data_IF_934984614597
#
_entry.id   IF_934984614597
#
_cell.length_a   1.000
_cell.length_b   1.000
_cell.length_c   1.000
_cell.angle_alpha   90.00
_cell.angle_beta   90.00
_cell.angle_gamma   90.00
#
_symmetry.space_group_name_H-M   'P 1'
#
loop_
_entity.id
_entity.type
_entity.pdbx_description
1 polymer ?
#
# COMPACT_ATOMS: atom_id res chain seq x y z
N UNK A 1 18.62 28.04 -10.07
CA UNK A 1 18.56 27.68 -9.16
C UNK A 1 17.59 27.36 -8.27
N UNK A 2 16.99 26.62 -8.33
CA UNK A 2 15.32 25.63 -8.21
C UNK A 2 15.49 25.80 -6.58
N UNK A 3 15.09 26.61 -6.15
CA UNK A 3 15.71 26.65 -4.24
C UNK A 3 14.86 24.88 -4.08
N UNK A 4 15.81 23.79 -3.41
CA UNK A 4 15.03 22.63 -2.50
C UNK A 4 14.36 23.36 -1.13
N UNK A 5 13.48 24.01 -1.78
CA UNK A 5 12.23 23.84 -0.51
C UNK A 5 12.18 22.04 -0.46
N UNK A 6 13.04 21.96 1.12
CA UNK A 6 13.00 20.41 1.53
C UNK A 6 11.43 20.12 1.21
N UNK A 7 10.98 19.26 0.50
CA UNK A 7 9.88 18.65 0.46
C UNK A 7 9.48 17.53 1.68
N UNK A 8 8.93 18.20 2.90
CA UNK A 8 8.40 17.40 3.70
C UNK A 8 7.81 16.34 3.74
N UNK A 9 7.84 14.71 3.91
CA UNK A 9 7.28 13.60 4.18
C UNK A 9 6.76 13.31 5.45
N UNK A 10 5.49 13.55 6.02
CA UNK A 10 5.33 13.19 7.47
C UNK A 10 5.09 11.34 7.73
N UNK A 11 5.87 10.64 8.48
CA UNK A 11 5.94 9.43 8.22
C UNK A 11 4.78 9.06 9.77
N UNK A 12 3.43 8.08 9.10
CA UNK A 12 2.93 7.28 10.48
C UNK A 12 3.25 6.24 10.15
N UNK A 13 3.13 5.43 12.22
CA UNK A 13 3.15 4.04 11.79
C UNK A 13 1.49 3.73 12.91
N UNK A 14 0.65 2.77 11.61
CA UNK A 14 -0.33 2.66 11.78
C UNK A 14 -1.33 1.08 12.63
N UNK A 15 0.68 0.47 12.94
CA UNK A 15 0.82 -0.61 13.63
C UNK A 15 -0.41 -1.23 13.10
N UNK A 16 -0.98 -2.77 13.55
CA UNK A 16 -1.29 -3.57 12.87
C UNK A 16 -3.45 -3.25 12.19
N UNK A 17 -3.72 -3.10 11.71
CA UNK A 17 -5.11 -3.12 11.61
C UNK A 17 -5.24 -3.88 10.10
N UNK A 18 -7.10 -3.79 9.92
CA UNK A 18 -7.85 -4.06 8.54
C UNK A 18 -7.39 -3.01 7.51
N UNK A 19 -7.55 -3.80 6.16
CA UNK A 19 -7.62 -3.00 4.71
C UNK A 19 -8.16 -1.77 4.51
N UNK A 20 -9.89 -2.00 4.87
CA UNK A 20 -10.91 -0.42 4.94
C UNK A 20 -10.36 0.40 5.81
N UNK A 21 -9.89 -0.33 7.31
CA UNK A 21 -9.84 0.90 7.89
C UNK A 21 -8.40 1.97 7.91
N UNK A 22 -7.23 1.15 7.11
CA UNK A 22 -6.68 1.81 6.44
C UNK A 22 -6.49 2.67 5.36
N UNK A 23 -7.15 2.19 4.50
CA UNK A 23 -8.01 2.76 3.05
C UNK A 23 -8.54 3.53 3.31
N UNK A 24 -9.82 3.67 4.50
CA UNK A 24 -10.15 5.24 5.03
C UNK A 24 -9.28 6.37 5.43
N UNK A 25 -8.35 5.61 6.30
CA UNK A 25 -7.23 6.88 6.70
C UNK A 25 -6.46 7.28 5.26
N UNK A 26 -6.20 6.37 3.97
CA UNK A 26 -5.58 7.05 2.80
C UNK A 26 -6.78 8.30 2.16
N UNK A 27 -7.99 7.29 2.33
CA UNK A 27 -8.86 8.37 1.29
C UNK A 27 -8.89 9.73 1.88
N UNK A 28 -8.46 9.76 3.73
CA UNK A 28 -8.72 11.17 4.14
C UNK A 28 -7.68 12.17 3.38
N UNK A 29 -6.86 11.77 3.29
CA UNK A 29 -5.28 12.88 3.09
C UNK A 29 -5.44 12.86 1.49
N UNK A 30 -6.21 12.08 0.75
CA UNK A 30 -6.14 11.95 -0.73
C UNK A 30 -7.37 12.88 -0.81
N UNK A 31 -8.32 13.15 0.01
CA UNK A 31 -8.96 14.36 0.12
C UNK A 31 -9.00 15.66 0.46
N UNK A 32 -7.94 15.59 1.18
CA UNK A 32 -7.54 16.86 1.72
C UNK A 32 -6.52 17.66 0.14
N UNK A 33 -5.66 16.83 -0.15
CA UNK A 33 -4.84 17.05 -1.46
C UNK A 33 -5.60 17.55 -2.56
N UNK A 34 -6.76 17.40 -2.54
CA UNK A 34 -7.66 16.93 -3.75
C UNK A 34 -8.86 18.64 -3.70
N UNK A 35 -9.10 18.93 -2.33
CA UNK A 35 -9.58 20.04 -1.54
C UNK A 35 -8.75 21.34 -1.45
N UNK A 36 -7.58 21.32 -1.41
CA UNK A 36 -6.38 22.33 -1.70
C UNK A 36 -6.26 22.24 -2.92
N UNK A 37 -5.94 21.58 -4.16
CA UNK A 37 -6.48 21.55 -5.58
C UNK A 37 -7.82 22.31 -5.92
N UNK A 38 -8.41 22.62 -4.99
CA UNK A 38 -9.76 22.76 -5.86
C UNK A 38 -9.86 24.15 -4.98
N UNK A 39 -8.97 24.91 -4.49
CA UNK A 39 -9.50 26.04 -3.62
C UNK A 39 -10.35 25.89 -2.99
N UNK A 40 -10.19 25.05 -1.93
CA UNK A 40 -11.30 25.03 -0.70
C UNK A 40 -10.59 26.29 0.21
N UNK A 41 -11.66 26.54 0.75
CA UNK A 41 -10.95 27.49 1.99
C UNK A 41 -10.30 26.39 3.42
N UNK A 42 -9.31 26.64 4.40
CA UNK A 42 -8.52 26.10 4.94
C UNK A 42 -8.25 24.47 4.89
N UNK A 43 -8.25 24.47 3.57
CA UNK A 43 -7.68 22.57 3.15
C UNK A 43 -6.55 22.53 2.71
N UNK A 44 -5.70 21.76 3.45
CA UNK A 44 -3.69 21.86 3.74
C UNK A 44 -3.89 20.56 3.08
N UNK A 45 -3.39 20.09 2.16
CA UNK A 45 -2.68 18.86 2.08
C UNK A 45 -1.33 18.38 1.92
N UNK A 46 -1.23 17.49 2.90
CA UNK A 46 0.21 17.02 3.78
C UNK A 46 0.84 15.70 2.71
N UNK A 47 2.02 15.86 2.21
CA UNK A 47 2.45 14.80 2.23
C UNK A 47 2.47 13.75 3.46
N UNK A 48 1.72 12.15 2.87
CA UNK A 48 1.76 11.29 3.84
C UNK A 48 2.91 10.00 3.32
N UNK A 49 3.21 8.93 4.81
CA UNK A 49 3.51 8.11 4.63
C UNK A 49 3.70 7.28 5.38
N UNK A 50 2.20 6.61 5.29
CA UNK A 50 1.55 5.37 6.14
C UNK A 50 2.33 3.92 5.96
N UNK A 51 2.64 3.48 7.12
CA UNK A 51 3.07 2.45 7.38
C UNK A 51 2.12 1.47 7.80
N UNK A 52 2.24 0.28 7.58
CA UNK A 52 0.62 -0.28 7.98
C UNK A 52 1.47 -1.87 7.97
N UNK A 53 0.99 -2.95 9.00
CA UNK A 53 0.93 -4.49 8.74
C UNK A 53 -0.76 -4.79 8.32
N UNK A 54 -1.02 -5.67 7.65
CA UNK A 54 -2.26 -5.97 7.30
C UNK A 54 -2.67 -7.00 8.46
N UNK A 55 -4.05 -7.43 8.70
CA UNK A 55 -4.63 -8.38 9.14
C UNK A 55 -4.61 -9.06 7.75
N UNK A 56 -5.06 -10.34 7.49
CA UNK A 56 -5.37 -11.16 6.44
C UNK A 56 -6.28 -10.83 5.39
N UNK A 57 -5.59 -10.50 3.93
CA UNK A 57 -6.60 -9.62 3.15
C UNK A 57 -5.97 -9.90 1.57
N UNK A 58 -7.02 -10.42 0.93
CA UNK A 58 -7.08 -10.10 -0.67
C UNK A 58 -7.35 -9.07 -1.32
N UNK A 59 -6.82 -8.05 -1.79
CA UNK A 59 -7.14 -7.17 -3.14
C UNK A 59 -7.07 -7.48 -3.69
N UNK A 60 -8.58 -6.85 -4.74
CA UNK A 60 -8.24 -6.97 -6.23
C UNK A 60 -8.36 -6.10 -6.98
N UNK A 61 -7.46 -5.35 -7.75
CA UNK A 61 -7.24 -4.31 -8.81
C UNK A 61 -7.60 -3.71 -9.66
N UNK A 62 -7.79 -2.88 -10.50
CA UNK A 62 -8.53 -2.57 -11.52
C UNK A 62 -8.32 -3.47 -13.08
N UNK A 63 -7.06 -4.28 -13.15
CA UNK A 63 -7.04 -5.34 -14.29
C UNK A 63 -7.92 -6.26 -14.20
N UNK A 64 -8.62 -5.76 -15.15
CA UNK A 64 -10.11 -7.11 -15.04
C UNK A 64 -9.07 -8.47 -15.87
N UNK A 65 -8.69 -9.25 -15.08
CA UNK A 65 -8.75 -10.93 -14.86
C UNK A 65 -10.09 -11.14 -14.41
N UNK A 66 -11.31 -11.64 -14.92
CA UNK A 66 -12.88 -12.45 -14.90
C UNK A 66 -12.39 -13.23 -13.40
N UNK A 67 -12.63 -12.46 -12.54
CA UNK A 67 -12.07 -13.44 -11.10
C UNK A 67 -13.85 -14.01 -11.42
N UNK A 68 -13.75 -15.05 -11.26
CA UNK A 68 -14.93 -15.92 -10.94
C UNK A 68 -15.73 -15.95 -9.57
N UNK A 69 -17.36 -15.81 -9.40
CA UNK A 69 -17.42 -15.79 -7.99
C UNK A 69 -17.04 -16.89 -7.38
N UNK A 70 -16.73 -18.53 -7.88
CA UNK A 70 -15.79 -19.28 -6.94
C UNK A 70 -14.78 -18.77 -6.73
N UNK A 71 -13.68 -18.52 -7.22
CA UNK A 71 -12.47 -18.17 -7.46
C UNK A 71 -12.65 -17.08 -5.95
N UNK A 72 -13.85 -15.91 -5.90
CA UNK A 72 -13.69 -14.85 -4.91
C UNK A 72 -14.44 -16.03 -3.87
N UNK A 73 -14.92 -16.94 -3.94
CA UNK A 73 -15.44 -17.69 -2.78
C UNK A 73 -14.39 -18.00 -2.03
N UNK A 74 -13.65 -18.99 -2.66
CA UNK A 74 -12.53 -19.76 -2.61
C UNK A 74 -11.28 -19.05 -1.42
N UNK A 75 -11.53 -18.04 -2.15
CA UNK A 75 -10.11 -16.57 -1.16
C UNK A 75 -10.86 -16.52 0.01
N UNK A 76 -12.44 -16.23 0.10
CA UNK A 76 -13.10 -16.25 1.39
C UNK A 76 -13.08 -17.03 2.44
N UNK A 77 -12.64 -18.20 2.07
CA UNK A 77 -13.03 -19.78 3.01
C UNK A 77 -11.86 -19.38 3.28
N UNK A 78 -10.45 -18.92 3.15
CA UNK A 78 -9.23 -18.89 3.83
C UNK A 78 -9.53 -18.12 5.16
N UNK A 79 -10.16 -17.56 5.58
CA UNK A 79 -10.63 -16.63 6.59
C UNK A 79 -9.79 -15.12 6.36
N UNK A 80 -9.25 -14.83 5.24
CA UNK A 80 -9.00 -13.88 4.78
C UNK A 80 -10.42 -12.30 4.40
N UNK A 81 -10.03 -10.97 4.59
CA UNK A 81 -10.55 -10.40 3.96
C UNK A 81 -10.60 -10.40 2.25
N UNK A 82 -11.86 -10.18 1.60
CA UNK A 82 -11.85 -9.90 0.28
C UNK A 82 -12.02 -8.31 0.33
N UNK A 83 -11.32 -7.22 -0.51
CA UNK A 83 -11.96 -6.56 -1.38
C UNK A 83 -11.50 -5.99 -2.99
N UNK A 84 -12.30 -5.57 -3.50
CA UNK A 84 -12.23 -5.42 -4.84
C UNK A 84 -11.55 -3.49 -4.30
N UNK A 85 -10.67 -2.91 -5.54
CA UNK A 85 -9.81 -1.10 -4.95
C UNK A 85 -9.99 -0.95 -6.19
N UNK A 86 -9.37 0.16 -6.78
CA UNK A 86 -8.73 1.32 -7.33
C UNK A 86 -7.52 1.14 -7.99
N UNK A 87 -6.46 0.25 -7.17
CA UNK A 87 -5.38 0.30 -7.57
C UNK A 87 -5.25 -0.48 -8.95
N UNK A 88 -4.07 -0.13 -9.63
CA UNK A 88 -3.91 -0.64 -10.75
C UNK A 88 -2.85 -2.48 -10.27
N UNK A 89 -2.76 -2.92 -11.16
CA UNK A 89 -2.88 -4.59 -11.36
C UNK A 89 -3.89 -5.49 -10.60
N UNK A 90 -3.29 -6.71 -10.48
CA UNK A 90 -4.24 -7.76 -10.48
C UNK A 90 -4.70 -8.13 -8.80
N UNK A 91 -4.67 -9.35 -8.52
CA UNK A 91 -5.28 -9.89 -6.90
C UNK A 91 -3.57 -9.93 -6.51
N UNK A 92 -3.76 -9.48 -5.07
CA UNK A 92 -2.54 -9.60 -4.10
C UNK A 92 -2.64 -9.57 -2.59
N UNK A 93 -2.20 -10.63 -1.90
CA UNK A 93 -2.47 -11.23 -0.52
C UNK A 93 -1.58 -9.32 0.56
N UNK A 94 -1.94 -9.28 1.40
CA UNK A 94 -1.20 -8.53 1.98
C UNK A 94 -1.80 -9.49 3.50
N UNK A 95 -0.77 -9.29 4.71
CA UNK A 95 -0.65 -10.15 5.87
C UNK A 95 -0.03 -9.89 6.73
N UNK A 96 0.61 -10.34 8.22
CA UNK A 96 1.24 -10.10 8.85
C UNK A 96 2.65 -10.93 8.37
N UNK A 97 3.73 -9.83 9.01
CA UNK A 97 4.77 -9.90 8.32
C UNK A 97 5.03 -9.51 6.84
N UNK A 98 3.85 -8.63 6.55
CA UNK A 98 4.24 -8.10 5.50
C UNK A 98 4.57 -6.38 5.83
N UNK A 99 5.63 -5.53 5.25
CA UNK A 99 5.65 -3.98 5.49
C UNK A 99 5.12 -3.61 4.60
N UNK A 100 3.80 -2.86 4.51
CA UNK A 100 2.44 -2.34 3.63
C UNK A 100 3.24 -0.71 4.23
N UNK A 101 3.30 0.33 2.56
CA UNK A 101 3.51 1.16 2.71
C UNK A 101 2.94 2.34 1.81
N UNK A 102 2.17 3.41 2.41
CA UNK A 102 1.35 4.08 1.47
C UNK A 102 1.87 5.47 1.24
N UNK A 103 2.33 5.92 0.18
CA UNK A 103 3.01 7.13 0.47
C UNK A 103 1.66 8.29 -0.63
N UNK A 104 0.78 8.76 0.20
CA UNK A 104 -0.02 9.69 -0.07
C UNK A 104 0.81 11.42 -0.70
N UNK A 105 0.76 11.11 -2.15
CA UNK A 105 1.70 12.45 -2.08
C UNK A 105 1.00 13.11 -3.57
N UNK A 106 1.44 14.87 -3.24
CA UNK A 106 0.94 15.37 -4.48
C UNK A 106 1.84 15.33 -5.27
N UNK A 107 2.23 14.62 -6.42
CA UNK A 107 3.35 14.18 -7.29
C UNK A 107 3.49 16.14 -7.89
N UNK A 108 2.70 17.03 -7.80
CA UNK A 108 2.90 18.27 -8.31
C UNK A 108 4.15 18.82 -7.95
N UNK A 109 4.11 18.53 -6.36
CA UNK A 109 5.63 19.39 -5.96
C UNK A 109 6.51 18.25 -5.78
N UNK A 110 6.40 16.92 -6.84
CA UNK A 110 7.66 16.25 -7.03
C UNK A 110 7.99 16.45 -8.60
N UNK A 111 6.74 15.16 -9.23
CA UNK A 111 7.39 15.23 -10.80
C UNK A 111 5.99 14.60 -10.69
N UNK A 112 4.88 15.25 -11.59
CA UNK A 112 3.72 14.63 -12.07
C UNK A 112 3.74 14.03 -12.84
N UNK A 113 4.28 12.48 -12.81
CA UNK A 113 4.39 11.33 -13.58
C UNK A 113 4.16 10.34 -12.61
N UNK A 114 3.22 9.02 -13.33
CA UNK A 114 2.88 8.08 -12.71
C UNK A 114 4.00 7.27 -12.74
N UNK A 115 4.61 6.95 -14.11
CA UNK A 115 5.47 6.11 -14.22
C UNK A 115 6.61 6.83 -13.68
N UNK A 116 7.65 8.04 -13.61
CA UNK A 116 8.32 8.12 -13.09
C UNK A 116 8.32 7.57 -11.02
N UNK A 117 6.76 8.12 -10.88
CA UNK A 117 6.71 7.61 -9.54
C UNK A 117 6.83 6.03 -9.28
N UNK A 118 6.40 5.27 -9.95
CA UNK A 118 6.27 4.17 -9.74
C UNK A 118 8.08 2.93 -9.57
N UNK A 119 8.59 4.16 -11.27
CA UNK A 119 10.11 3.75 -11.17
C UNK A 119 10.96 4.21 -9.82
N UNK A 120 10.31 4.91 -8.95
CA UNK A 120 11.01 5.47 -7.55
C UNK A 120 10.67 5.08 -6.40
N UNK A 121 9.56 4.22 -6.10
CA UNK A 121 8.96 3.38 -5.70
C UNK A 121 9.97 1.92 -5.83
N UNK A 122 10.17 1.35 -6.84
CA UNK A 122 11.00 0.57 -7.58
C UNK A 122 12.31 0.95 -6.47
N UNK A 123 12.56 1.97 -6.88
CA UNK A 123 14.48 1.90 -6.78
C UNK A 123 14.61 2.15 -4.85
N UNK A 124 12.89 2.89 -4.16
CA UNK A 124 13.49 2.86 -3.10
C UNK A 124 13.18 1.42 -2.41
N UNK A 125 12.60 0.84 -2.63
CA UNK A 125 12.69 -0.95 -2.49
C UNK A 125 13.90 -1.84 -2.71
N UNK A 126 13.97 -1.46 -4.28
CA UNK A 126 15.88 -2.04 -4.20
C UNK A 126 17.19 -1.36 -2.97
N UNK A 127 17.06 -0.28 -2.90
CA UNK A 127 17.83 0.61 -2.27
C UNK A 127 17.35 -0.14 -0.78
N UNK A 128 16.09 -0.45 -0.19
CA UNK A 128 16.18 -1.11 0.90
C UNK A 128 16.49 -2.38 1.30
N UNK A 129 16.31 -2.98 0.38
CA UNK A 129 16.87 -4.43 -0.39
C UNK A 129 18.43 -4.73 0.04
N UNK A 130 18.73 -4.04 -1.16
CA UNK A 130 20.73 -3.43 -0.71
C UNK A 130 21.21 -3.64 1.00
N UNK A 131 20.65 -2.46 1.86
CA UNK A 131 21.02 -2.93 3.32
C UNK A 131 20.69 -3.81 3.87
N UNK A 132 19.97 -4.85 3.28
CA UNK A 132 20.33 -6.00 3.66
C UNK A 132 21.26 -7.40 3.34
N UNK A 133 21.78 -6.63 2.40
CA UNK A 133 22.64 -7.22 1.05
C UNK A 133 22.38 -8.30 0.36
N UNK A 134 20.91 -8.13 -0.09
CA UNK A 134 20.16 -8.20 -1.51
C UNK A 134 19.91 -7.70 -2.24
N UNK A 135 20.50 -8.42 -3.52
CA UNK A 135 20.26 -7.97 -4.91
C UNK A 135 18.84 -7.88 -5.52
N UNK A 136 18.19 -6.96 -5.10
CA UNK A 136 16.92 -6.49 -6.15
C UNK A 136 17.09 -6.05 -7.90
N UNK A 137 16.06 -6.47 -7.81
CA UNK A 137 16.08 -5.87 -9.60
C UNK A 137 14.18 -5.40 -10.09
N UNK A 138 14.15 -5.05 -11.10
CA UNK A 138 13.23 -4.52 -11.92
C UNK A 138 13.10 -5.87 -12.92
N UNK A 139 11.74 -5.73 -13.21
CA UNK A 139 11.83 -6.55 -14.79
C UNK A 139 10.79 -6.03 -15.38
N UNK A 140 10.56 -6.48 -16.54
CA UNK A 140 9.19 -6.38 -17.13
C UNK A 140 7.94 -6.00 -16.40
N UNK A 141 7.76 -6.66 -15.54
CA UNK A 141 6.91 -6.70 -14.34
C UNK A 141 6.75 -5.61 -13.35
N UNK A 142 5.91 -4.84 -13.02
CA UNK A 142 5.80 -4.19 -11.85
C UNK A 142 5.82 -4.71 -10.22
N UNK A 143 6.76 -4.28 -9.72
CA UNK A 143 7.62 -4.77 -8.33
C UNK A 143 9.28 -4.84 -8.63
N UNK A 144 9.82 -5.20 -7.53
CA UNK A 144 10.75 -5.86 -7.22
C UNK A 144 10.96 -7.36 -7.18
N UNK A 145 12.24 -7.84 -7.52
CA UNK A 145 12.29 -9.17 -7.97
C UNK A 145 14.04 -9.24 -7.20
N UNK A 146 14.00 -10.42 -6.65
CA UNK A 146 15.16 -11.24 -6.69
C UNK A 146 15.16 -12.63 -7.90
N UNK A 147 16.33 -12.45 -7.99
CA UNK A 147 15.99 -13.27 -9.33
C UNK A 147 14.74 -13.31 -10.59
N UNK A 148 14.20 -14.38 -10.09
CA UNK A 148 13.11 -14.59 -11.05
C UNK A 148 11.55 -14.51 -10.12
N UNK A 149 12.24 -14.17 -8.64
CA UNK A 149 11.32 -14.25 -7.42
C UNK A 149 10.51 -13.13 -6.80
N UNK A 150 9.29 -12.89 -6.70
CA UNK A 150 8.72 -11.60 -6.46
C UNK A 150 8.85 -11.27 -5.15
N UNK A 151 9.86 -10.18 -4.41
CA UNK A 151 10.01 -9.43 -3.15
C UNK A 151 9.02 -8.87 -2.66
N UNK A 152 8.53 -8.38 -3.48
CA UNK A 152 7.65 -6.70 -3.55
C UNK A 152 6.24 -6.66 -4.34
N UNK A 153 5.86 -6.29 -4.36
CA UNK A 153 4.11 -5.75 -5.29
C UNK A 153 4.04 -4.19 -4.67
N UNK A 154 3.95 -3.22 -5.96
CA UNK A 154 3.37 -2.11 -6.12
C UNK A 154 2.30 -2.20 -7.03
N UNK A 155 1.23 -1.54 -6.38
CA UNK A 155 -0.14 -1.39 -7.04
C UNK A 155 -0.40 -0.07 -6.65
N UNK A 156 -1.00 0.72 -7.01
CA UNK A 156 -1.20 2.46 -6.86
C UNK A 156 -2.25 2.69 -7.96
N UNK A 157 -3.10 4.09 -7.00
CA UNK A 157 -4.04 4.90 -7.99
C UNK A 157 -3.44 6.28 -7.63
N UNK A 158 -3.57 7.14 -8.70
CA UNK A 158 -3.50 8.29 -8.89
C UNK A 158 -4.62 9.55 -9.47
N UNK A 159 -5.12 9.96 -8.66
CA UNK A 159 -6.44 11.34 -9.15
C UNK A 159 -5.99 12.44 -9.57
N UNK A 160 -5.45 13.32 -10.10
CA UNK A 160 -4.91 14.63 -10.36
C UNK A 160 -3.34 14.34 -9.63
N UNK A 161 -2.47 13.67 -9.87
CA UNK A 161 -1.37 13.89 -9.53
C UNK A 161 -1.06 13.23 -7.80
N UNK A 162 -2.38 12.96 -7.25
CA UNK A 162 -2.43 12.72 -6.05
C UNK A 162 -2.50 11.27 -5.41
N UNK A 163 -1.38 10.54 -5.01
CA UNK A 163 -1.51 9.09 -5.16
C UNK A 163 -2.31 8.59 -4.01
N UNK A 164 -2.28 7.44 -4.11
CA UNK A 164 -3.35 6.60 -3.10
C UNK A 164 -2.73 5.04 -2.73
N UNK A 165 -2.25 4.24 -2.64
CA UNK A 165 -2.50 2.79 -2.22
C UNK A 165 -0.67 2.62 -2.65
N UNK A 166 0.09 1.82 -2.53
CA UNK A 166 1.33 1.75 -2.67
C UNK A 166 2.29 0.61 -2.76
N UNK A 167 3.26 -0.04 -1.54
CA UNK A 167 4.07 -1.19 -1.76
C UNK A 167 3.41 -1.81 -0.87
N UNK A 168 4.22 -3.08 -0.98
CA UNK A 168 4.19 -4.41 -0.33
C UNK A 168 5.34 -5.17 -0.46
N UNK A 169 6.10 -5.43 0.53
CA UNK A 169 7.82 -5.80 0.95
C UNK A 169 7.25 -6.52 1.68
N UNK A 170 7.64 -8.21 1.43
CA UNK A 170 6.99 -9.11 2.13
C UNK A 170 8.59 -9.73 3.17
N UNK A 171 8.41 -9.44 4.43
CA UNK A 171 9.23 -9.28 5.36
C UNK A 171 9.62 -11.06 5.85
N UNK A 172 8.96 -11.12 7.00
CA UNK A 172 8.62 -12.60 7.43
C UNK A 172 7.23 -13.38 7.48
N UNK A 173 6.74 -12.50 5.82
CA UNK A 173 5.29 -13.33 5.76
C UNK A 173 5.44 -14.47 4.80
N UNK A 174 4.38 -14.79 5.71
CA UNK A 174 3.59 -16.68 5.30
C UNK A 174 3.30 -16.12 3.66
N UNK A 175 4.12 -17.02 3.05
CA UNK A 175 4.27 -17.20 1.10
C UNK A 175 3.29 -17.97 1.16
N UNK A 176 2.69 -19.31 1.83
CA UNK A 176 2.00 -19.89 1.39
C UNK A 176 0.66 -19.14 1.08
N UNK A 177 0.04 -18.07 1.34
CA UNK A 177 -1.30 -17.09 1.12
C UNK A 177 -1.29 -17.01 -0.44
N UNK A 178 0.08 -16.68 -0.79
CA UNK A 178 -0.24 -16.69 -2.13
C UNK A 178 -0.07 -17.70 -2.96
N UNK A 179 -0.36 -18.69 -2.71
CA UNK A 179 -0.28 -20.04 -3.57
C UNK A 179 -1.99 -20.62 -3.28
N UNK A 180 -2.69 -19.52 -3.09
CA UNK A 180 -4.11 -19.30 -3.21
C UNK A 180 -4.28 -18.55 -3.99
N UNK A 181 -3.77 -17.74 -4.81
CA UNK A 181 -3.85 -16.64 -5.80
C UNK A 181 -2.91 -16.81 -6.91
N UNK A 182 -3.21 -16.10 -8.69
CA UNK A 182 -2.36 -16.28 -9.51
C UNK A 182 -1.85 -14.96 -9.39
N UNK A 183 -1.19 -14.93 -8.11
CA UNK A 183 -0.21 -13.22 -8.38
C UNK A 183 -0.03 -12.86 -9.38
N UNK A 184 -0.41 -11.29 -10.09
CA UNK A 184 0.30 -10.46 -11.16
C UNK A 184 -0.52 -11.06 -12.92
N UNK A 185 -1.09 -12.53 -11.85
CA UNK A 185 -1.79 -12.85 -13.73
C UNK A 185 -0.86 -13.77 -14.61
N UNK A 186 0.58 -14.43 -13.63
CA UNK A 186 1.93 -14.77 -14.65
C UNK A 186 1.61 -16.21 -13.85
N UNK A 187 1.77 -16.87 -14.62
CA UNK A 187 2.09 -18.27 -14.51
C UNK A 187 3.53 -18.67 -14.40
N UNK A 188 3.92 -19.55 -12.88
CA UNK A 188 5.17 -19.87 -12.36
C UNK A 188 5.93 -18.59 -12.18
N UNK A 189 5.06 -17.43 -11.60
CA UNK A 189 6.43 -16.41 -11.04
C UNK A 189 6.18 -17.04 -9.10
N UNK A 190 7.55 -17.20 -8.83
CA UNK A 190 7.71 -17.21 -7.39
C UNK A 190 7.55 -15.73 -6.65
N UNK A 191 6.95 -16.09 -5.26
CA UNK A 191 6.86 -14.93 -4.33
C UNK A 191 8.15 -15.81 -3.20
N UNK A 192 8.84 -14.55 -2.87
CA UNK A 192 9.81 -15.11 -1.88
C UNK A 192 9.76 -13.65 -0.54
N UNK A 193 10.28 -13.82 0.30
CA UNK A 193 10.67 -12.59 1.34
C UNK A 193 11.79 -12.61 2.17
N UNK A 194 12.27 -11.26 3.03
CA UNK A 194 13.67 -10.96 3.44
C UNK A 194 13.87 -12.31 4.21
N UNK A 195 12.96 -12.65 4.66
CA UNK A 195 13.24 -14.10 5.63
C UNK A 195 13.85 -15.54 5.20
N UNK A 196 13.17 -15.42 3.88
CA UNK A 196 13.46 -16.31 2.83
C UNK A 196 14.60 -16.77 2.31
N UNK A 197 14.98 -15.18 1.75
CA UNK A 197 16.42 -14.85 0.78
C UNK A 197 17.57 -15.00 2.19
N UNK A 198 17.36 -14.28 3.28
CA UNK A 198 18.06 -14.42 4.42
C UNK A 198 18.75 -15.46 5.50
N UNK A 199 17.43 -16.82 4.96
CA UNK A 199 17.35 -17.68 5.69
C UNK A 199 17.83 -17.93 7.54
N UNK A 200 16.99 -16.72 7.65
CA UNK A 200 16.33 -16.40 9.09
C UNK A 200 15.47 -15.46 9.27
N UNK A 201 14.82 -15.23 10.48
CA UNK A 201 13.68 -14.63 10.49
C UNK A 201 13.87 -12.48 10.44
N UNK A 202 13.19 -12.37 9.62
CA UNK A 202 13.46 -10.71 9.55
C UNK A 202 11.83 -9.98 9.61
N UNK A 203 11.46 -9.82 10.98
CA UNK A 203 9.98 -9.10 10.80
C UNK A 203 9.86 -7.68 10.41
N UNK A 204 9.16 -7.93 10.02
CA UNK A 204 8.16 -6.52 9.12
C UNK A 204 9.01 -4.84 9.62
N UNK A 205 9.15 -4.82 11.23
CA UNK A 205 9.88 -3.60 11.77
C UNK A 205 11.40 -3.70 11.19
N UNK A 206 11.86 -4.73 11.31
CA UNK A 206 13.36 -4.32 10.53
C UNK A 206 14.10 -3.92 9.22
N UNK A 207 12.75 -3.97 8.44
CA UNK A 207 12.68 -3.60 7.24
C UNK A 207 12.35 -1.93 6.80
N UNK A 208 11.80 -1.37 8.50
CA UNK A 208 11.26 -0.21 8.31
C UNK A 208 11.94 1.08 8.25
N UNK A 209 13.11 1.16 8.96
CA UNK A 209 14.71 1.82 8.83
C UNK A 209 14.99 2.06 7.57
N UNK A 210 15.53 0.44 6.88
CA UNK A 210 15.96 0.56 5.45
C UNK A 210 15.14 1.20 4.66
N UNK A 211 13.75 1.06 4.62
CA UNK A 211 12.67 1.34 3.44
C UNK A 211 12.87 2.70 3.61
N UNK A 212 12.86 3.52 4.88
CA UNK A 212 12.37 5.07 5.42
C UNK A 212 14.01 5.75 4.48
N UNK A 213 15.38 4.93 4.74
CA UNK A 213 16.63 5.79 4.64
C UNK A 213 16.30 5.73 2.57
N UNK A 214 16.28 4.59 2.37
CA UNK A 214 16.11 4.43 0.64
C UNK A 214 14.82 5.60 0.20
N UNK A 215 13.62 5.87 1.15
CA UNK A 215 12.34 6.31 0.38
C UNK A 215 13.17 7.65 0.48
N UNK A 216 13.98 8.47 1.54
CA UNK A 216 14.38 9.69 1.61
C UNK A 216 15.23 9.99 0.46
N UNK A 217 16.37 9.31 0.17
CA UNK A 217 17.19 9.11 -0.63
C UNK A 217 16.83 9.65 -1.73
N UNK A 218 15.56 8.95 -2.38
CA UNK A 218 14.96 8.53 -3.45
C UNK A 218 14.13 8.97 -3.88
N UNK A 219 13.31 9.99 -3.39
CA UNK A 219 12.63 10.76 -2.93
C UNK A 219 13.30 12.36 -2.97
N UNK A 220 14.39 12.25 -2.92
CA UNK A 220 15.11 13.52 -1.71
C UNK A 220 14.34 14.58 -1.72
N UNK A 221 13.39 13.88 -0.16
CA UNK A 221 12.84 14.50 0.95
C UNK A 221 13.46 14.48 2.31
N UNK A 222 12.68 15.21 3.31
CA UNK A 222 12.46 15.06 4.46
C UNK A 222 11.29 14.29 5.16
N UNK A 223 12.28 13.51 5.76
CA UNK A 223 10.85 12.55 6.67
C UNK A 223 10.59 13.08 8.10
N UNK A 224 9.30 13.43 8.44
CA UNK A 224 9.14 13.81 10.04
C UNK A 224 7.73 12.90 10.56
N UNK A 225 8.08 12.66 12.06
CA UNK A 225 7.55 11.42 12.37
C UNK A 225 6.43 11.88 13.48
N UNK A 226 5.29 11.69 12.95
CA UNK A 226 4.13 12.01 13.77
C UNK A 226 3.81 10.58 14.35
N UNK A 227 3.21 11.00 15.83
CA UNK A 227 1.98 10.11 16.28
C UNK A 227 0.49 10.03 15.92
N UNK A 228 -0.11 9.43 15.28
CA UNK A 228 -1.52 9.46 15.34
C UNK A 228 -1.99 9.74 16.34
N UNK A 229 -2.71 10.44 16.82
CA UNK A 229 -3.51 10.57 18.28
C UNK A 229 -4.77 9.61 18.29
N UNK A 230 -4.93 8.95 19.14
CA UNK A 230 -6.44 8.42 19.52
C UNK A 230 -7.72 8.14 18.80
N UNK A 231 -7.48 9.89 18.44
CA UNK A 231 -8.99 10.58 18.06
C UNK A 231 -9.04 10.23 16.58
N UNK A 232 -7.85 10.42 16.30
CA UNK A 232 -7.41 10.46 14.09
C UNK A 232 -7.24 8.69 14.10
N UNK A 233 -7.43 7.85 14.92
CA UNK A 233 -7.81 6.84 14.11
C UNK A 233 -8.86 6.14 14.17
N UNK A 234 -10.03 5.81 13.20
CA UNK A 234 -11.08 5.43 13.29
C UNK A 234 -11.42 4.79 14.62
N UNK A 235 -12.52 4.61 14.96
CA UNK A 235 -13.55 4.06 16.00
C UNK A 235 -14.02 2.68 15.51
N UNK A 236 -13.42 1.73 15.24
CA UNK A 236 -13.70 0.57 14.65
C UNK A 236 -14.59 0.00 16.06
N UNK A 237 -15.97 -0.19 16.08
CA UNK A 237 -16.69 -0.70 16.68
C UNK A 237 -17.07 -2.09 15.90
N UNK A 238 -16.13 -3.30 16.38
CA UNK A 238 -16.07 -4.38 15.54
C UNK A 238 -17.49 -5.06 16.00
N UNK A 239 -18.60 -5.57 15.33
CA UNK A 239 -19.86 -6.25 15.81
C UNK A 239 -19.22 -7.62 16.30
N UNK A 240 -19.35 -7.81 17.34
CA UNK A 240 -19.26 -9.37 18.15
C UNK A 240 -20.12 -10.15 17.20
N UNK A 241 -19.33 -11.22 16.88
CA UNK A 241 -19.71 -12.39 16.19
C UNK A 241 -21.16 -12.92 17.10
N UNK A 242 -22.42 -12.30 16.46
CA UNK A 242 -23.94 -12.95 17.15
C UNK A 242 -23.58 -14.60 17.62
N UNK A 243 -23.66 -15.30 18.52
CA UNK A 243 -23.93 -16.81 18.62
C UNK A 243 -25.33 -17.12 18.18
N UNK A 244 -25.19 -17.79 16.98
CA UNK A 244 -25.91 -18.87 16.45
C UNK A 244 -26.13 -20.02 17.50
N UNK A 245 -27.27 -20.18 18.39
CA UNK A 245 -27.73 -20.94 18.79
C UNK A 245 -28.33 -21.91 17.89
N UNK A 246 -27.77 -22.94 17.65
CA UNK A 246 -28.50 -24.45 17.17
C UNK A 246 -29.16 -24.87 17.63
N UNK A 247 -29.84 -26.05 17.18
CA UNK A 247 -31.19 -26.61 17.93
C UNK A 247 -32.67 -26.13 18.01
N UNK A 248 -33.41 -26.90 17.73
CA UNK A 248 -33.83 -27.92 17.06
C UNK A 248 -35.42 -28.10 16.02
N UNK A 249 -35.13 -29.45 15.75
CA UNK A 249 -36.75 -30.27 15.13
C UNK A 249 -37.62 -29.81 14.24
N UNK A 250 -37.46 -29.57 12.99
CA UNK A 250 -38.38 -30.95 12.34
C UNK A 250 -39.94 -30.65 13.15
N UNK A 251 -40.66 -30.16 12.69
CA UNK A 251 -42.26 -30.59 12.67
C UNK A 251 -43.05 -29.91 11.78
N UNK A 252 -43.56 -30.82 10.68
CA UNK A 252 -44.79 -30.55 9.98
C UNK A 252 -44.96 -29.76 8.28
N UNK A 253 -44.62 -30.71 7.66
CA UNK A 253 -45.80 -30.58 6.35
C UNK A 253 -47.43 -30.36 6.94
N UNK A 254 -48.11 -30.13 5.85
CA UNK A 254 -49.36 -29.88 5.86
C UNK A 254 -50.10 -28.01 6.09
N UNK A 255 -50.73 -27.40 5.82
CA UNK A 255 -51.67 -27.61 5.20
C UNK A 255 -51.92 -26.20 4.15
N UNK A 256 -52.34 -26.53 2.24
CA UNK A 256 -53.47 -26.64 1.80
C UNK A 256 -54.46 -25.61 2.50
N UNK A 257 -54.59 -24.52 1.44
CA UNK A 257 -56.34 -23.80 1.03
C UNK A 257 -56.34 -22.46 1.89
N UNK A 258 -57.26 -21.94 1.76
CA UNK A 258 -57.61 -21.38 0.14
C UNK A 258 -58.37 -19.90 0.15
N UNK A 259 -58.10 -19.00 -1.06
CA UNK A 259 -58.72 -17.69 -1.31
C UNK A 259 -59.63 -16.72 -0.50
N UNK A 260 -59.72 -15.45 -0.56
CA UNK A 260 -59.44 -14.82 -1.35
C UNK A 260 -59.88 -13.40 -1.23
N UNK A 261 -59.65 -11.95 -1.71
CA UNK A 261 -60.41 -11.16 -2.51
C UNK A 261 -59.66 -10.10 -3.00
N UNK A 262 -59.08 -9.70 -3.91
CA UNK A 262 -59.75 -8.57 -5.56
C UNK A 262 -60.21 -7.21 -4.68
N UNK A 263 -59.39 -6.23 -5.01
CA UNK A 263 -59.88 -5.80 -6.53
C UNK A 263 -58.86 -5.08 -6.74
N UNK A 264 -58.90 -4.87 -8.72
CA UNK A 264 -58.19 -4.26 -9.23
C UNK A 264 -58.57 -2.68 -9.25
N UNK A 265 -57.40 -2.10 -9.84
CA UNK A 265 -57.31 -0.70 -11.16
C UNK A 265 -56.79 0.78 -10.91
N UNK A 266 -55.79 0.75 -11.73
CA UNK A 266 -55.08 2.53 -12.07
C UNK A 266 -54.01 1.82 -11.70
N UNK A 267 -53.20 1.48 -13.67
CA UNK A 267 -52.74 2.67 -14.71
C UNK A 267 -51.99 3.95 -14.66
N UNK A 268 -50.79 3.01 -14.85
CA UNK A 268 -49.38 4.44 -16.09
C UNK A 268 -48.90 3.95 -16.46
N UNK A 269 -48.41 3.87 -17.36
CA UNK A 269 -47.08 3.77 -18.48
C UNK A 269 -45.59 4.01 -17.95
N UNK A 270 -44.92 2.92 -18.89
CA UNK A 270 -43.49 2.68 -19.67
C UNK A 270 -42.92 3.62 -19.04
N UNK A 271 -41.70 3.15 -20.04
CA UNK A 271 -40.21 3.64 -19.49
C UNK A 271 -39.40 4.00 -20.37
N UNK A 272 -38.28 4.75 -20.05
CA UNK A 272 -37.40 5.21 -20.79
C UNK A 272 -35.51 4.99 -20.43
N UNK A 273 -34.73 3.80 -21.06
CA UNK A 273 -33.37 3.88 -21.73
C UNK A 273 -33.91 3.30 -22.98
N UNK A 274 -32.83 4.40 -23.48
CA UNK A 274 -32.70 3.85 -25.50
C UNK A 274 -31.59 3.43 -25.18
N UNK A 275 -31.49 1.74 -26.48
CA UNK A 275 -30.00 1.62 -26.42
C UNK A 275 -28.96 1.79 -27.21
N UNK A 276 -27.30 1.80 -26.83
CA UNK A 276 -26.79 1.84 -27.87
C UNK A 276 -26.69 0.58 -28.77
N UNK A 277 -26.03 1.44 -30.36
CA UNK A 277 -25.92 -0.08 -31.52
C UNK A 277 -24.63 0.65 -31.79
N UNK A 278 -24.38 -0.96 -32.59
CA UNK A 278 -22.65 -1.62 -32.65
C UNK A 278 -21.64 -0.98 -34.00
N UNK A 279 -20.57 -1.07 -33.83
CA UNK A 279 -19.93 -1.66 -34.61
C UNK A 279 -19.22 -1.45 -35.92
N UNK A 280 -18.16 -0.89 -36.56
CA UNK A 280 -17.59 -1.67 -37.38
C UNK A 280 -15.65 -1.23 -37.83
N UNK A 281 -15.00 -2.73 -37.86
CA UNK A 281 -13.36 -2.45 -38.20
C UNK A 281 -13.67 -1.70 -39.53
N UNK A 282 -12.27 -1.31 -39.81
CA UNK A 282 -11.18 -1.45 -40.87
C UNK A 282 -10.05 -0.54 -40.93
N UNK A 283 -8.77 -1.28 -41.25
CA UNK A 283 -7.86 -0.95 -41.49
C UNK A 283 -7.35 -0.75 -43.03
N UNK A 284 -6.11 -0.94 -44.06
CA UNK A 284 -4.56 -0.23 -43.70
C UNK A 284 -4.21 0.64 -44.40
N UNK A 285 -2.86 0.94 -43.78
CA UNK A 285 -1.23 2.14 -44.12
C UNK A 285 -1.85 2.54 -45.74
N UNK A 286 -0.69 3.58 -46.27
CA UNK A 286 0.91 3.03 -46.68
C UNK A 286 2.02 3.92 -46.03
N UNK A 287 2.80 3.75 -46.33
CA UNK A 287 4.46 3.49 -46.02
C UNK A 287 4.96 4.85 -46.26
N UNK A 288 6.22 4.79 -45.82
CA UNK A 288 7.53 6.08 -46.22
C UNK A 288 8.09 6.87 -45.59
N UNK A 289 8.89 7.85 -45.06
CA UNK A 289 10.15 7.35 -45.28
C UNK A 289 11.39 7.55 -43.91
N UNK A 290 12.45 6.35 -44.22
CA UNK A 290 13.89 6.52 -43.47
C UNK A 290 14.51 7.82 -43.43
N UNK A 291 15.06 8.34 -42.86
CA UNK A 291 16.68 8.40 -42.72
C UNK A 291 17.41 8.54 -41.81
N UNK A 292 18.60 7.43 -41.51
CA UNK A 292 20.13 7.37 -40.76
C UNK A 292 20.50 8.83 -40.93
N UNK A 293 21.26 8.71 -39.68
CA UNK A 293 22.35 9.91 -39.96
C UNK A 293 23.73 9.51 -39.15
N UNK A 294 24.40 8.77 -38.71
CA UNK A 294 25.27 8.61 -38.35
C UNK A 294 26.84 9.75 -38.64
N UNK A 295 27.21 9.64 -37.30
CA UNK A 295 28.61 10.29 -37.20
C UNK A 295 29.45 10.42 -36.04
N UNK A 296 30.26 9.46 -35.87
CA UNK A 296 31.05 10.16 -34.33
C UNK A 296 32.07 11.21 -34.86
N UNK A 297 32.19 11.94 -33.94
CA UNK A 297 33.62 11.95 -33.86
C UNK A 297 34.28 13.14 -32.24
N UNK A 298 35.05 12.32 -31.19
CA UNK A 298 36.19 12.37 -30.63
C UNK A 298 35.94 13.45 -29.40
N UNK A 299 36.60 12.94 -28.06
CA UNK A 299 37.85 13.26 -27.59
C UNK A 299 38.27 14.56 -26.84
N UNK A 300 38.13 14.48 -25.84
CA UNK A 300 39.50 15.44 -24.82
C UNK A 300 39.41 16.83 -24.73
N UNK A 301 39.17 16.89 -23.06
CA UNK A 301 39.88 17.70 -22.09
C UNK A 301 39.66 17.02 -20.77
N UNK A 302 40.87 16.38 -19.97
CA UNK A 302 41.39 17.46 -19.40
C UNK A 302 41.24 17.35 -18.14
N UNK A 303 42.31 16.58 -17.01
CA UNK A 303 42.31 16.70 -15.62
C UNK A 303 42.36 18.03 -15.10
N UNK A 304 42.04 18.59 -13.76
CA UNK A 304 42.71 18.56 -12.67
C UNK A 304 41.34 19.55 -11.39
N UNK A 305 41.97 19.52 -10.45
CA UNK A 305 41.42 19.93 -9.13
C UNK A 305 40.02 19.11 -8.69
N UNK A 306 39.77 18.37 -7.68
CA UNK A 306 40.62 18.87 -5.92
C UNK A 306 40.85 17.63 -4.95
N UNK A 307 41.94 17.94 -4.58
CA UNK A 307 42.54 17.33 -3.24
C UNK A 307 42.46 18.76 -2.13
N UNK A 308 42.97 18.60 -1.29
CA UNK A 308 42.60 19.19 0.00
C UNK A 308 41.41 19.65 0.34
N UNK A 309 40.69 19.10 0.98
CA UNK A 309 40.36 19.61 2.36
C UNK A 309 39.60 18.84 3.55
N UNK A 310 40.30 17.92 4.00
CA UNK A 310 39.16 17.06 4.90
C UNK A 310 40.32 16.97 6.50
N UNK A 311 40.05 18.33 7.43
CA UNK A 311 39.98 18.29 8.54
C UNK A 311 39.41 18.70 9.25
N UNK A 312 39.05 18.13 10.63
CA UNK A 312 38.41 18.54 11.88
C UNK A 312 36.87 18.68 11.57
N UNK A 313 36.06 17.73 11.65
CA UNK A 313 34.70 17.58 13.14
C UNK A 313 35.30 16.62 13.87
N UNK A 314 34.43 16.61 15.15
CA UNK A 314 34.66 15.61 16.06
C UNK A 314 33.60 14.40 15.93
N UNK A 315 34.45 12.92 15.39
CA UNK A 315 33.56 12.24 15.77
C UNK A 315 33.09 11.72 17.03
N UNK A 316 31.32 11.59 17.75
CA UNK A 316 31.30 10.79 18.80
C UNK A 316 31.20 9.29 18.61
N UNK A 317 32.10 8.93 19.25
CA UNK A 317 32.05 7.28 18.75
C UNK A 317 30.59 6.64 18.90
N UNK A 318 30.60 6.25 18.04
CA UNK A 318 29.16 5.35 17.73
C UNK A 318 28.69 4.65 18.72
N UNK A 319 29.17 4.00 19.79
CA UNK A 319 28.81 3.21 20.77
C UNK A 319 27.62 4.10 21.95
N UNK A 320 28.63 5.34 22.17
CA UNK A 320 28.16 6.58 22.68
C UNK A 320 26.36 6.87 22.26
N UNK A 321 26.30 7.00 21.15
CA UNK A 321 25.04 7.29 20.20
C UNK A 321 24.21 6.13 20.40
N UNK A 322 24.76 5.00 20.24
CA UNK A 322 23.62 3.78 20.10
C UNK A 322 23.37 3.44 21.97
N UNK A 323 24.29 3.50 23.01
CA UNK A 323 23.60 3.69 24.27
C UNK A 323 22.71 4.93 24.59
N UNK A 324 22.44 5.61 23.97
CA UNK A 324 21.62 6.55 24.07
C UNK A 324 20.08 6.76 23.81
N UNK A 325 20.84 5.88 22.13
CA UNK A 325 19.24 5.28 21.72
C UNK A 325 18.19 4.58 22.03
N UNK A 326 19.01 3.53 22.37
CA UNK A 326 18.78 2.11 23.58
C UNK A 326 18.06 2.35 25.13
N UNK A 327 18.94 3.61 25.65
CA UNK A 327 18.21 3.89 26.80
C UNK A 327 17.20 4.62 26.44
N UNK A 328 17.27 5.49 25.56
CA UNK A 328 15.29 6.67 25.36
C UNK A 328 14.39 5.01 24.54
N UNK A 329 14.25 4.53 24.08
CA UNK A 329 13.84 3.41 23.85
C UNK A 329 12.94 2.33 24.93
N UNK A 330 13.95 2.24 26.09
CA UNK A 330 13.65 1.33 27.04
C UNK A 330 12.43 2.35 28.10
N UNK A 331 13.53 3.48 28.10
CA UNK A 331 12.31 4.81 28.76
C UNK A 331 10.86 4.59 28.65
N UNK A 332 10.95 4.81 26.30
CA UNK A 332 9.55 4.71 26.02
C UNK A 332 9.14 3.46 26.40
N UNK A 333 9.25 1.94 25.76
CA UNK A 333 8.58 1.18 26.43
C UNK A 333 8.25 1.26 27.92
N UNK A 334 8.68 1.61 28.91
CA UNK A 334 8.23 1.87 30.38
C UNK A 334 7.12 2.67 30.56
N UNK A 335 7.68 3.76 29.95
CA UNK A 335 6.21 4.68 29.69
C UNK A 335 4.87 4.08 29.19
N UNK A 336 5.22 3.60 27.97
CA UNK A 336 3.62 2.74 27.61
C UNK A 336 3.20 1.49 28.26
N UNK A 337 4.14 0.59 29.08
CA UNK A 337 3.82 -0.49 29.82
C UNK A 337 2.87 0.49 31.09
N UNK A 338 3.56 1.54 31.81
CA UNK A 338 3.12 2.23 32.69
C UNK A 338 2.05 2.84 32.33
N UNK A 339 1.82 3.16 31.12
CA UNK A 339 0.59 4.12 30.88
C UNK A 339 -0.77 2.44 30.65
N UNK A 340 -0.26 1.45 30.45
CA UNK A 340 -1.34 0.70 30.47
C UNK A 340 -1.40 0.14 31.35
N UNK A 341 -0.49 -0.32 32.44
CA UNK A 341 -1.00 -0.39 33.77
C UNK A 341 -1.67 0.11 34.64
N UNK A 342 -1.98 1.74 34.45
CA UNK A 342 -2.28 3.16 35.16
C UNK A 342 -3.64 3.04 34.42
N UNK A 343 -4.24 2.47 33.05
CA UNK A 343 -5.62 2.34 32.62
C UNK A 343 -6.27 1.27 33.11
N UNK A 344 -5.47 0.07 33.55
CA UNK A 344 -6.17 -1.42 33.63
C UNK A 344 -6.24 -1.36 35.59
N UNK A 345 -5.66 -0.08 36.23
CA UNK A 345 -5.85 -0.37 37.59
C UNK A 345 -7.08 0.93 38.29
N UNK A 346 -8.10 1.49 37.27
CA UNK A 346 -9.24 2.18 37.29
C UNK A 346 -10.29 1.60 36.86
N UNK A 347 -10.41 0.51 37.42
CA UNK A 347 -11.98 -0.22 37.91
C UNK A 347 -12.37 0.50 39.04
N UNK A 348 -13.87 1.18 38.84
CA UNK A 348 -14.39 1.85 40.12
C UNK A 348 -15.11 0.17 40.39
N UNK A 349 -14.74 -0.14 41.98
CA UNK A 349 -15.91 -0.85 42.44
C UNK A 349 -17.13 -0.40 42.59
N UNK A 350 -18.40 -0.65 41.90
CA UNK A 350 -19.42 -0.16 42.25
C UNK A 350 -20.03 -1.03 43.36
N UNK A 351 -20.43 0.20 43.99
CA UNK A 351 -21.68 0.31 45.64
C UNK A 351 -22.86 -0.15 44.76
#
# INVERSE_FOLDING_TARGET
MSSVANRAVTVVSMGRMGFMAAYDVQMRYVRNHLDELAGKPHSHGENMLLLVEHTPVYTVGTRDKAYSTDYCRALKKTGAEFWRTNRGGLVTFHGPGQLVAYPILNLKQFKPSMKWYVNRLEETLIGALRRFGISGRRTGETGVWVDHRKIASIGLHGTRYVTSHGVALNCNTDLSWFSKIEACGLPGVEVTSLSRELDRDVPYQDSIKPFLRAFQEVFECELEFQMLEERELPSVSVPAPEPRSGELLQTELKEVGVRHMSTLAGSHDAPLFPPMPPTLLSSPSPEAERKDNTRETSANFGKAMWQDEMKSEAVIPLAEVEAAVVVEMKKMVKLVVKAFYASCNNVPQAE
#
